data_IF_213200037305
#
_entry.id   IF_213200037305
#
_cell.length_a   1.000
_cell.length_b   1.000
_cell.length_c   1.000
_cell.angle_alpha   90.00
_cell.angle_beta   90.00
_cell.angle_gamma   90.00
#
_symmetry.space_group_name_H-M   'P 1'
#
loop_
_entity.id
_entity.type
_entity.pdbx_description
1 polymer ?
#
# COMPACT_ATOMS: atom_id res chain seq x y z
N UNK A 1 1.17 -13.44 -9.35
CA UNK A 1 1.03 -12.53 -9.94
C UNK A 1 0.00 -11.46 -10.52
N UNK A 2 0.57 -10.70 -10.66
CA UNK A 2 -0.36 -9.40 -10.48
C UNK A 2 -1.44 -9.68 -11.81
N UNK A 3 -0.95 -9.66 -13.25
CA UNK A 3 -1.96 -9.99 -14.09
C UNK A 3 -3.12 -11.42 -13.81
N UNK A 4 -2.45 -12.40 -13.20
CA UNK A 4 -3.71 -13.65 -12.89
C UNK A 4 -4.47 -12.88 -11.82
N UNK A 5 -4.21 -12.14 -10.90
CA UNK A 5 -4.96 -11.53 -10.22
C UNK A 5 -6.31 -10.60 -10.70
N UNK A 6 -5.71 -10.20 -11.20
CA UNK A 6 -6.55 -8.72 -11.96
C UNK A 6 -7.42 -9.52 -13.09
N UNK A 7 -6.60 -11.13 -13.35
CA UNK A 7 -7.73 -11.93 -14.43
C UNK A 7 -9.02 -12.17 -13.41
N UNK A 8 -8.55 -12.49 -12.47
CA UNK A 8 -9.53 -13.42 -12.00
C UNK A 8 -10.34 -12.57 -11.11
N UNK A 9 -9.63 -11.16 -10.76
CA UNK A 9 -10.23 -10.22 -9.95
C UNK A 9 -11.54 -9.48 -11.18
N UNK A 10 -11.32 -9.43 -12.51
CA UNK A 10 -12.36 -9.14 -13.40
C UNK A 10 -12.87 -9.98 -13.88
N UNK A 11 -13.00 -11.58 -13.84
CA UNK A 11 -13.99 -12.54 -14.08
C UNK A 11 -15.01 -12.38 -13.45
N UNK A 12 -15.48 -12.22 -12.53
CA UNK A 12 -16.51 -11.95 -11.48
C UNK A 12 -17.48 -10.73 -11.53
N UNK A 13 -17.82 -10.90 -13.07
CA UNK A 13 -18.47 -9.30 -13.91
C UNK A 13 -18.47 -7.99 -12.62
N UNK A 14 -17.49 -7.66 -12.14
CA UNK A 14 -16.94 -6.81 -11.59
C UNK A 14 -17.66 -5.15 -12.28
N UNK A 15 -18.35 -4.20 -11.65
CA UNK A 15 -19.20 -3.07 -12.08
C UNK A 15 -18.38 -2.25 -11.75
N UNK A 16 -17.57 -2.02 -10.78
CA UNK A 16 -16.70 -1.01 -9.70
C UNK A 16 -15.25 -1.54 -9.59
N UNK A 17 -14.51 -1.16 -9.83
CA UNK A 17 -13.16 -0.76 -9.50
C UNK A 17 -12.00 0.46 -9.56
N UNK A 18 -11.08 0.12 -8.54
CA UNK A 18 -10.02 1.34 -8.43
C UNK A 18 -9.67 1.70 -10.00
N UNK A 19 -8.81 2.78 -10.37
CA UNK A 19 -8.23 3.30 -11.45
C UNK A 19 -7.42 2.14 -11.89
N UNK A 20 -6.22 2.25 -10.98
CA UNK A 20 -5.07 1.52 -11.86
C UNK A 20 -5.31 0.37 -12.36
N UNK A 21 -6.34 -0.37 -11.55
CA UNK A 21 -6.48 -1.94 -11.60
C UNK A 21 -7.51 -2.02 -13.33
N UNK A 22 -8.21 -0.87 -13.14
CA UNK A 22 -9.29 -0.68 -14.71
C UNK A 22 -7.91 -0.66 -15.60
N UNK A 23 -6.96 0.60 -15.31
CA UNK A 23 -6.16 1.17 -16.22
C UNK A 23 -4.99 -0.12 -17.02
N UNK A 24 -5.02 -1.14 -15.68
CA UNK A 24 -4.07 -2.02 -16.08
C UNK A 24 -4.87 -3.27 -16.98
N UNK A 25 -6.11 -3.71 -16.74
CA UNK A 25 -6.96 -4.97 -17.14
C UNK A 25 -7.25 -4.15 -18.67
N UNK A 26 -7.23 -3.08 -18.94
CA UNK A 26 -7.21 -2.55 -20.48
C UNK A 26 -6.16 -2.46 -21.25
N UNK A 27 -4.75 -2.32 -20.60
CA UNK A 27 -3.74 -2.02 -21.07
C UNK A 27 -3.40 -3.58 -21.69
N UNK A 28 -3.48 -4.33 -20.79
CA UNK A 28 -3.38 -6.06 -20.82
C UNK A 28 -4.43 -6.93 -21.46
N UNK A 29 -5.71 -6.21 -21.97
CA UNK A 29 -6.66 -6.84 -22.74
C UNK A 29 -7.52 -7.51 -21.79
N UNK A 30 -7.58 -7.41 -20.54
CA UNK A 30 -8.45 -8.40 -19.30
C UNK A 30 -9.51 -8.09 -19.78
N UNK A 31 -9.79 -6.66 -19.77
CA UNK A 31 -11.14 -6.10 -20.38
C UNK A 31 -10.89 -5.56 -21.21
N UNK A 32 -12.34 -5.41 -22.22
CA UNK A 32 -12.62 -4.53 -23.32
C UNK A 32 -13.00 -3.37 -23.41
N UNK A 33 -12.51 -2.31 -23.91
CA UNK A 33 -12.71 -0.76 -23.79
C UNK A 33 -14.10 -0.34 -23.78
N UNK A 34 -15.41 -1.26 -24.26
CA UNK A 34 -16.38 -1.12 -24.44
C UNK A 34 -17.39 -1.07 -23.22
N UNK A 35 -16.58 -2.12 -22.14
CA UNK A 35 -16.72 -2.88 -20.90
C UNK A 35 -16.55 -1.96 -19.60
N UNK A 36 -18.20 -1.19 -19.45
CA UNK A 36 -18.41 -0.18 -18.42
C UNK A 36 -18.29 -0.72 -17.30
N UNK A 37 -16.81 0.10 -16.64
CA UNK A 37 -16.91 -0.25 -15.34
C UNK A 37 -16.52 1.39 -14.16
N UNK A 38 -17.36 1.54 -13.49
CA UNK A 38 -17.38 2.57 -12.49
C UNK A 38 -16.04 3.01 -11.94
N UNK A 39 -15.25 3.61 -12.19
CA UNK A 39 -14.17 4.51 -11.21
C UNK A 39 -14.42 4.71 -9.38
N UNK A 40 -14.11 3.54 -8.63
CA UNK A 40 -14.26 4.02 -7.20
C UNK A 40 -13.68 5.17 -6.87
N UNK A 41 -14.07 6.12 -6.13
CA UNK A 41 -13.83 7.38 -5.31
C UNK A 41 -12.72 7.19 -4.89
N UNK A 42 -11.55 7.78 -5.09
CA UNK A 42 -10.25 7.16 -3.80
C UNK A 42 -10.45 7.57 -2.48
N UNK A 43 -11.59 8.19 -2.05
CA UNK A 43 -11.78 8.86 -0.56
C UNK A 43 -12.19 7.29 0.13
N UNK A 44 -13.27 6.99 -0.68
CA UNK A 44 -13.99 5.83 -0.39
C UNK A 44 -13.36 4.21 -0.15
N UNK A 45 -11.84 4.31 -1.26
CA UNK A 45 -11.80 3.07 -1.31
C UNK A 45 -11.56 2.00 -0.18
N UNK A 46 -11.07 2.39 1.22
CA UNK A 46 -10.57 2.09 2.25
C UNK A 46 -11.96 2.33 3.44
N UNK A 47 -12.98 2.72 3.06
CA UNK A 47 -14.32 2.65 3.97
C UNK A 47 -14.61 1.53 4.52
N UNK A 48 -14.22 0.18 3.93
CA UNK A 48 -14.60 -1.21 5.19
C UNK A 48 -12.97 -1.56 5.54
N UNK A 49 -12.05 -1.26 5.12
CA UNK A 49 -10.86 -1.54 5.83
C UNK A 49 -11.06 -1.25 7.73
N UNK A 50 -10.09 -2.58 7.96
CA UNK A 50 -10.05 -2.52 9.60
C UNK A 50 -8.92 -1.89 10.03
N UNK A 51 -9.35 -0.92 10.71
CA UNK A 51 -8.11 -0.27 11.12
C UNK A 51 -7.83 0.00 13.14
N UNK A 52 -6.83 -0.42 13.10
CA UNK A 52 -6.46 -0.60 14.62
C UNK A 52 -5.30 0.71 14.85
N UNK A 53 -5.43 1.53 16.23
CA UNK A 53 -4.29 1.48 16.74
C UNK A 53 -3.78 0.79 17.73
N UNK A 54 -2.40 0.44 17.87
CA UNK A 54 -1.70 -0.11 18.83
C UNK A 54 -0.36 0.44 19.28
N UNK A 55 -0.40 0.23 20.72
CA UNK A 55 1.36 1.33 21.28
C UNK A 55 2.58 0.10 20.65
N UNK A 56 3.43 1.13 19.80
CA UNK A 56 4.85 0.69 19.13
C UNK A 56 5.52 -0.51 19.91
N UNK A 57 5.74 0.50 21.41
CA UNK A 57 6.84 -0.74 22.35
C UNK A 57 6.15 -2.25 23.09
N UNK A 58 5.11 -1.98 23.16
CA UNK A 58 4.19 -3.24 23.65
C UNK A 58 3.16 -4.39 22.63
N UNK A 59 3.23 -3.54 22.02
CA UNK A 59 2.03 -4.22 20.63
C UNK A 59 0.73 -4.09 21.39
N UNK A 60 0.76 -3.77 22.44
CA UNK A 60 -0.63 -3.75 22.73
C UNK A 60 -1.63 -3.07 22.10
N UNK A 61 -2.91 -3.39 22.06
CA UNK A 61 -4.34 -3.45 21.16
C UNK A 61 -4.58 -1.92 22.30
N UNK A 62 -4.58 -0.31 21.57
CA UNK A 62 -5.20 0.64 21.97
C UNK A 62 -6.79 1.07 21.57
N UNK A 63 -6.94 0.31 20.33
CA UNK A 63 -8.64 1.06 19.99
C UNK A 63 -8.55 0.37 18.53
N UNK A 64 -9.88 0.29 18.08
CA UNK A 64 -10.19 -0.28 16.92
C UNK A 64 -11.12 1.44 16.38
N UNK A 65 -10.34 1.96 15.25
CA UNK A 65 -11.52 2.89 14.53
C UNK A 65 -12.68 3.09 13.08
N UNK A 66 -13.50 3.54 13.13
CA UNK A 66 -14.16 3.46 12.04
C UNK A 66 -13.53 4.04 10.94
N UNK A 67 -14.03 4.09 9.41
CA UNK A 67 -13.78 4.98 8.36
C UNK A 67 -13.48 6.23 8.67
N UNK A 68 -14.34 6.43 9.75
CA UNK A 68 -14.55 8.28 9.86
C UNK A 68 -12.60 8.71 10.15
N UNK A 69 -11.78 7.93 10.59
CA UNK A 69 -10.16 7.91 11.21
C UNK A 69 -9.53 8.24 9.81
N UNK A 70 -9.93 7.61 8.86
CA UNK A 70 -9.25 8.09 7.57
C UNK A 70 -9.02 9.26 7.19
N UNK A 71 -10.03 10.24 7.81
CA UNK A 71 -10.45 11.50 7.52
C UNK A 71 -9.49 12.67 8.43
N UNK A 72 -8.56 11.68 9.48
CA UNK A 72 -7.24 12.71 10.23
C UNK A 72 -6.66 12.80 9.48
N UNK A 73 -5.57 13.86 9.90
CA UNK A 73 -4.56 14.40 9.02
C UNK A 73 -3.28 13.53 9.65
N UNK A 74 -2.41 12.90 8.94
CA UNK A 74 -0.97 12.08 9.23
C UNK A 74 -0.70 12.32 10.03
N UNK A 75 -0.55 13.58 10.15
CA UNK A 75 0.32 14.31 11.23
C UNK A 75 -0.41 14.27 12.79
N UNK A 76 -1.62 13.38 12.57
CA UNK A 76 -2.14 12.88 13.79
C UNK A 76 -1.07 11.88 14.51
N UNK A 77 0.08 11.10 13.68
CA UNK A 77 1.01 10.13 14.27
C UNK A 77 1.87 11.07 14.77
N UNK A 78 2.30 12.27 14.65
CA UNK A 78 3.29 13.00 15.68
C UNK A 78 2.81 13.58 16.86
N UNK A 79 1.25 13.57 16.63
CA UNK A 79 0.68 14.14 18.09
C UNK A 79 1.25 13.08 19.23
N UNK A 80 0.84 11.24 18.48
CA UNK A 80 0.72 9.89 19.25
C UNK A 80 1.77 9.22 18.59
N UNK A 81 3.01 9.60 19.00
CA UNK A 81 4.71 8.90 18.51
C UNK A 81 4.54 7.88 19.11
N UNK A 82 3.84 7.33 20.55
CA UNK A 82 4.06 5.84 21.00
C UNK A 82 3.05 5.13 20.00
N UNK A 83 2.45 5.33 19.16
CA UNK A 83 1.10 4.43 18.20
C UNK A 83 2.22 4.31 17.00
N UNK A 84 1.30 2.85 17.07
CA UNK A 84 0.95 2.48 15.33
C UNK A 84 -0.13 2.50 14.59
N UNK A 85 -0.59 2.63 13.71
CA UNK A 85 -2.04 2.22 12.72
C UNK A 85 -1.57 0.94 12.34
N UNK A 86 -2.07 -0.27 12.38
CA UNK A 86 -2.43 -1.11 11.80
C UNK A 86 -3.39 -1.21 10.77
N UNK A 87 -3.81 -1.76 9.57
CA UNK A 87 -4.92 -1.36 8.62
C UNK A 87 -4.78 -3.34 7.73
N UNK A 88 -6.18 -3.32 7.92
CA UNK A 88 -6.49 -4.31 6.63
C UNK A 88 -6.88 -3.91 5.90
N UNK A 89 -7.10 -4.18 4.68
CA UNK A 89 -8.57 -3.92 3.64
C UNK A 89 -8.43 -5.46 2.55
N UNK A 90 -9.63 -5.75 1.93
CA UNK A 90 -9.67 -6.64 0.92
C UNK A 90 -8.86 -5.84 -0.61
N UNK A 91 -8.46 -5.02 -0.37
CA UNK A 91 -7.55 -4.46 -1.57
C UNK A 91 -6.10 -4.90 -1.68
N UNK A 92 -5.20 -5.01 -0.53
CA UNK A 92 -4.28 -4.94 -0.21
C UNK A 92 -3.87 -5.97 -0.77
N UNK A 93 -4.32 -7.25 -0.83
CA UNK A 93 -3.80 -8.70 -1.81
C UNK A 93 -3.60 -8.34 -3.23
N UNK A 94 -4.20 -7.35 -3.57
CA UNK A 94 -3.79 -6.86 -5.05
C UNK A 94 -2.44 -6.44 -5.33
N UNK A 95 -1.93 -5.55 -4.19
CA UNK A 95 -0.78 -4.98 -4.05
C UNK A 95 0.41 -6.02 -3.25
N UNK A 96 0.19 -7.41 -3.33
CA UNK A 96 1.08 -8.24 -2.65
C UNK A 96 0.90 -8.11 -1.15
N UNK A 97 0.27 -7.24 -0.48
CA UNK A 97 0.18 -7.44 1.23
C UNK A 97 -1.12 -7.59 1.34
N UNK A 98 -1.14 -8.41 3.12
CA UNK A 98 -2.28 -8.23 3.79
C UNK A 98 -3.19 -7.29 4.64
N UNK A 99 -1.52 -6.13 4.94
CA UNK A 99 -1.78 -5.39 5.91
C UNK A 99 -0.41 -4.54 5.97
N UNK A 100 -1.18 -3.00 6.52
CA UNK A 100 0.02 -1.95 6.15
C UNK A 100 -0.14 -1.17 8.20
N UNK A 101 0.93 -1.00 8.07
CA UNK A 101 1.17 -0.44 9.23
C UNK A 101 1.60 1.41 8.87
N UNK A 102 1.54 2.16 9.73
CA UNK A 102 1.97 3.53 9.69
C UNK A 102 2.20 4.12 10.71
N UNK A 103 3.25 4.39 11.12
CA UNK A 103 4.07 5.59 11.97
C UNK A 103 4.69 6.43 11.72
N UNK A 104 5.32 6.92 12.97
CA UNK A 104 6.58 7.80 12.54
C UNK A 104 7.64 7.50 14.01
N UNK A 105 8.72 7.57 12.63
CA UNK A 105 10.23 6.71 13.60
C UNK A 105 10.47 7.78 14.70
N UNK A 106 10.61 7.30 15.98
CA UNK A 106 11.12 7.82 17.26
C UNK A 106 12.54 9.16 17.00
N UNK A 107 13.51 8.55 16.21
CA UNK A 107 14.89 9.43 15.66
C UNK A 107 14.64 10.40 15.14
N UNK A 108 13.88 9.88 14.16
CA UNK A 108 14.16 11.29 12.66
C UNK A 108 12.80 11.88 12.34
N UNK A 109 11.81 11.03 12.79
CA UNK A 109 10.41 11.88 13.03
C UNK A 109 9.89 12.09 11.81
N UNK A 110 10.45 10.79 10.75
CA UNK A 110 9.90 10.57 9.53
C UNK A 110 8.97 9.65 9.32
N UNK A 111 8.03 9.46 8.82
CA UNK A 111 6.49 8.63 8.79
C UNK A 111 7.15 7.42 7.77
N UNK A 112 6.75 6.75 8.26
CA UNK A 112 6.95 5.08 7.58
C UNK A 112 5.69 4.38 7.20
N UNK A 113 6.10 3.56 6.19
CA UNK A 113 5.24 2.21 5.93
C UNK A 113 6.02 1.14 6.19
N UNK A 114 4.87 0.23 6.96
CA UNK A 114 5.72 -1.03 7.00
C UNK A 114 4.67 -2.10 6.54
N UNK A 115 5.38 -3.61 6.25
CA UNK A 115 4.94 -4.18 5.34
C UNK A 115 5.17 -5.53 5.31
N UNK A 116 4.74 -6.90 5.59
CA UNK A 116 4.81 -7.87 4.42
C UNK A 116 5.11 -8.18 3.00
N UNK A 117 5.72 -7.65 1.95
CA UNK A 117 5.21 -7.65 0.77
C UNK A 117 5.24 -9.32 -0.11
N UNK A 118 4.49 -9.80 0.05
CA UNK A 118 4.35 -11.53 -1.07
C UNK A 118 4.90 -11.25 -2.39
N UNK A 119 6.22 -11.29 -2.60
CA UNK A 119 6.80 -11.13 -3.91
C UNK A 119 7.72 -12.30 -3.62
N UNK A 120 7.80 -13.14 -4.42
CA UNK A 120 9.21 -14.24 -4.67
C UNK A 120 10.72 -13.58 -4.86
N UNK A 121 11.73 -13.86 -3.96
CA UNK A 121 13.09 -13.69 -3.62
C UNK A 121 13.82 -13.24 -4.91
N UNK A 122 13.61 -14.19 -6.58
CA UNK A 122 13.66 -13.77 -7.73
C UNK A 122 13.66 -12.50 -8.00
N UNK A 123 12.16 -12.00 -7.68
CA UNK A 123 12.01 -10.23 -8.30
C UNK A 123 12.74 -9.57 -7.70
N UNK A 124 13.75 -9.60 -6.65
CA UNK A 124 14.34 -8.70 -5.41
C UNK A 124 15.38 -7.61 -6.42
N UNK A 125 15.97 -7.75 -7.42
CA UNK A 125 16.49 -6.59 -8.66
C UNK A 125 15.36 -5.83 -9.23
N UNK A 126 14.42 -6.10 -9.17
CA UNK A 126 13.24 -5.48 -10.07
C UNK A 126 12.32 -4.35 -8.75
N UNK A 127 11.99 -4.96 -8.02
CA UNK A 127 11.98 -4.45 -6.31
C UNK A 127 13.07 -3.01 -6.48
N UNK A 128 14.45 -3.75 -6.07
CA UNK A 128 15.32 -2.42 -5.93
C UNK A 128 15.53 -1.29 -6.93
N UNK A 129 15.32 -1.92 -8.41
CA UNK A 129 15.51 -0.76 -9.55
C UNK A 129 14.10 -0.01 -9.49
N UNK A 130 13.62 -0.29 -9.00
CA UNK A 130 11.76 0.53 -9.19
C UNK A 130 11.79 1.36 -7.70
N UNK A 131 12.23 0.98 -6.73
CA UNK A 131 12.89 2.01 -5.55
C UNK A 131 13.69 2.58 -5.33
N UNK A 132 14.69 2.65 -6.22
CA UNK A 132 15.78 3.64 -6.69
C UNK A 132 15.08 4.12 -7.74
N UNK A 133 14.62 4.33 -8.85
CA UNK A 133 13.92 5.03 -9.79
C UNK A 133 12.80 5.82 -9.36
N UNK A 134 11.89 5.11 -8.28
CA UNK A 134 10.71 6.27 -8.06
C UNK A 134 10.48 7.02 -6.37
N UNK A 135 11.22 6.16 -5.47
CA UNK A 135 11.80 6.99 -4.31
C UNK A 135 12.43 8.24 -4.46
N UNK A 136 11.88 9.65 -4.08
CA UNK A 136 13.13 10.72 -3.60
C UNK A 136 13.88 10.99 -2.35
N UNK A 137 14.74 12.00 -2.60
CA UNK A 137 15.55 12.72 -1.47
C UNK A 137 16.85 11.41 -0.63
N UNK A 138 17.10 11.29 0.55
CA UNK A 138 17.61 9.86 1.29
C UNK A 138 16.47 9.07 1.12
N UNK A 139 16.95 8.24 0.14
CA UNK A 139 15.92 7.08 0.02
C UNK A 139 16.33 6.13 1.62
N UNK A 140 15.24 5.96 2.41
CA UNK A 140 15.10 5.19 3.78
C UNK A 140 14.25 3.91 3.22
N UNK A 141 15.12 2.61 3.37
CA UNK A 141 14.33 1.84 2.65
C UNK A 141 14.80 0.48 3.59
N UNK A 142 13.95 -0.24 4.49
CA UNK A 142 14.38 -1.74 4.71
C UNK A 142 13.84 -2.38 3.84
N UNK A 143 14.71 -3.64 2.84
CA UNK A 143 14.00 -4.51 2.29
C UNK A 143 14.72 -6.01 2.99
N UNK A 144 13.99 -6.90 3.73
CA UNK A 144 14.66 -7.89 3.92
C UNK A 144 13.66 -9.33 3.31
N UNK A 145 14.76 -10.05 3.11
CA UNK A 145 14.05 -11.53 2.70
C UNK A 145 13.89 -12.46 3.57
N UNK A 146 12.58 -12.61 4.20
CA UNK A 146 12.72 -13.16 5.12
C UNK A 146 12.16 -15.03 4.94
N UNK A 147 13.05 -16.05 4.74
CA UNK A 147 13.09 -16.71 4.09
C UNK A 147 12.20 -17.92 4.53
N UNK A 148 11.61 -17.75 6.06
CA UNK A 148 10.99 -18.95 6.57
C UNK A 148 9.18 -18.70 5.88
N UNK A 149 8.98 -16.96 6.29
CA UNK A 149 7.74 -17.15 5.25
C UNK A 149 7.26 -16.79 4.24
N UNK A 150 8.54 -16.57 3.53
CA UNK A 150 8.80 -16.64 1.87
C UNK A 150 8.06 -15.07 1.29
N UNK A 151 8.32 -14.22 2.20
CA UNK A 151 7.90 -12.61 1.80
C UNK A 151 9.09 -11.36 2.53
N UNK A 152 8.59 -10.69 1.75
CA UNK A 152 9.72 -9.34 2.27
C UNK A 152 9.56 -8.67 3.46
N UNK A 153 9.86 -8.45 4.34
CA UNK A 153 9.85 -7.23 5.51
C UNK A 153 10.60 -5.88 5.00
N UNK A 154 9.23 -5.11 4.25
CA UNK A 154 9.57 -3.89 3.53
C UNK A 154 8.93 -2.80 4.76
N UNK A 155 9.78 -1.97 5.00
CA UNK A 155 10.05 -0.89 5.29
C UNK A 155 10.56 0.28 4.65
N UNK A 156 9.83 1.35 4.55
CA UNK A 156 10.07 2.50 3.57
C UNK A 156 9.62 4.24 3.92
N UNK A 157 10.49 5.03 3.98
CA UNK A 157 9.36 6.26 4.42
C UNK A 157 9.03 6.77 3.90
N UNK A 158 7.21 7.19 4.05
CA UNK A 158 6.69 7.81 3.33
C UNK A 158 7.08 9.74 2.45
N UNK A 159 7.78 9.74 3.55
CA UNK A 159 8.72 11.37 2.99
C UNK A 159 9.23 11.02 1.52
N UNK A 160 9.64 9.88 1.08
CA UNK A 160 10.12 9.69 -0.08
C UNK A 160 9.49 9.17 -0.99
N UNK A 161 8.26 9.35 -0.95
CA UNK A 161 7.33 9.17 -2.45
C UNK A 161 6.74 10.35 -2.58
N UNK A 162 6.62 10.83 -3.96
CA UNK A 162 6.37 12.01 -4.46
C UNK A 162 4.93 11.79 -3.94
N UNK A 163 4.19 13.13 -3.93
CA UNK A 163 3.11 13.72 -3.62
C UNK A 163 2.46 13.47 -2.23
N UNK A 164 3.61 12.78 -1.37
CA UNK A 164 3.62 12.48 0.03
C UNK A 164 3.66 14.22 0.83
N UNK A 165 2.44 14.98 1.79
CA UNK A 165 2.55 15.97 2.75
C UNK A 165 2.49 15.93 3.66
N UNK A 166 2.37 16.31 4.90
CA UNK A 166 1.86 16.20 6.09
C UNK A 166 0.32 16.49 6.05
N UNK A 167 -0.37 17.38 5.54
CA UNK A 167 -1.73 17.67 5.73
C UNK A 167 -2.52 16.79 4.68
N UNK A 168 -1.99 15.70 4.19
CA UNK A 168 -2.76 14.55 3.73
C UNK A 168 -3.61 13.88 4.55
N UNK A 169 -4.32 13.46 4.38
CA UNK A 169 -5.37 12.48 5.51
C UNK A 169 -4.99 10.80 5.51
N UNK A 170 -4.74 10.26 6.47
CA UNK A 170 -4.61 8.77 6.22
C UNK A 170 -5.22 8.19 5.53
N UNK A 171 -6.47 8.49 4.98
CA UNK A 171 -6.78 7.96 4.00
C UNK A 171 -6.34 8.18 2.48
N UNK A 172 -5.75 9.21 2.27
CA UNK A 172 -5.40 9.96 0.82
C UNK A 172 -3.49 9.40 1.23
N UNK A 173 -3.08 9.34 2.10
CA UNK A 173 -1.69 8.56 2.24
C UNK A 173 -1.86 6.84 1.77
N UNK A 174 -3.13 6.15 2.18
CA UNK A 174 -3.62 4.96 2.07
C UNK A 174 -3.50 4.55 1.08
N UNK A 175 -3.90 5.69 -0.10
CA UNK A 175 -4.51 5.62 -1.57
C UNK A 175 -2.97 5.84 -2.74
N UNK A 176 -1.88 7.02 -1.72
CA UNK A 176 -0.42 7.27 -2.16
C UNK A 176 0.27 5.55 -1.91
N UNK A 177 0.23 5.09 -1.16
CA UNK A 177 0.58 3.64 -0.72
C UNK A 177 0.44 2.52 -1.74
N UNK A 178 -1.12 2.79 -1.89
CA UNK A 178 -1.34 1.40 -2.82
C UNK A 178 -0.86 1.54 -4.29
N UNK A 179 -0.84 3.11 -4.75
CA UNK A 179 -0.76 3.56 -5.86
C UNK A 179 0.57 3.05 -6.22
N UNK A 180 1.85 3.44 -5.14
CA UNK A 180 3.39 2.78 -5.18
C UNK A 180 3.50 1.46 -5.52
N UNK A 181 2.64 0.87 -4.67
CA UNK A 181 2.64 -0.83 -3.93
C UNK A 181 2.32 -1.34 -5.38
N UNK A 182 0.96 -0.62 -6.01
CA UNK A 182 0.46 -1.63 -7.47
C UNK A 182 1.62 -1.65 -8.78
N UNK A 183 2.09 -0.01 -8.68
CA UNK A 183 3.09 0.02 -9.76
C UNK A 183 4.39 -0.45 -9.63
N UNK A 184 5.21 -1.04 -8.19
CA UNK A 184 5.87 -1.91 -7.94
C UNK A 184 5.55 -3.23 -8.43
N UNK A 185 4.23 -3.92 -8.16
CA UNK A 185 3.89 -5.11 -8.70
C UNK A 185 3.73 -5.12 -10.32
N UNK A 186 3.31 -3.91 -10.86
CA UNK A 186 3.29 -4.27 -12.94
C UNK A 186 4.52 -4.05 -12.86
N UNK A 187 5.47 -3.60 -12.59
CA UNK A 187 7.21 -3.19 -12.87
C UNK A 187 7.54 -4.62 -12.83
N UNK A 188 7.53 -5.00 -11.45
CA UNK A 188 8.29 -6.76 -11.40
C UNK A 188 7.67 -7.39 -12.22
N UNK A 189 6.56 -7.49 -12.52
CA UNK A 189 5.83 -8.64 -13.59
C UNK A 189 6.21 -8.54 -14.83
N UNK A 190 6.64 -7.12 -15.35
CA UNK A 190 6.57 -6.94 -16.74
C UNK A 190 8.65 -7.25 -16.81
N UNK A 191 9.01 -6.73 -15.74
CA UNK A 191 10.65 -7.32 -15.61
C UNK A 191 10.95 -8.56 -16.08
N UNK A 192 10.10 -9.46 -15.91
CA UNK A 192 10.39 -10.93 -16.03
C UNK A 192 11.30 -11.07 -17.02
#
# INVERSE_FOLDING_TARGET
MLHTKITNYFSDEKTASFKEEIEYARKHQIIDETRTIMEIDPAARFNDAYIERSDKETEEFLGEESAGFLNQPIHYLKQYLNEFIYIESDCFPMIHTESICLEVDDIFRTYEVMLGLKLQKKYEKGIKAYLEQELIGEIKVSLLFNQTDGLWDFNFALNNIKGFNEDLTIGEVLVLVYRFLFKLAETVEENK
#
